data_IF_949172659275
#
_entry.id   IF_949172659275
#
_cell.length_a   1.000
_cell.length_b   1.000
_cell.length_c   1.000
_cell.angle_alpha   90.00
_cell.angle_beta   90.00
_cell.angle_gamma   90.00
#
_symmetry.space_group_name_H-M   'P 1'
#
loop_
_entity.id
_entity.type
_entity.pdbx_description
1 polymer ?
#
# COMPACT_ATOMS: atom_id res chain seq x y z
N UNK A 1 -7.85 9.72 25.13
CA UNK A 1 -8.97 8.50 23.95
C UNK A 1 -8.37 8.41 22.41
N UNK A 2 -7.39 9.61 22.02
CA UNK A 2 -6.48 9.15 20.84
C UNK A 2 -5.46 8.16 21.33
N UNK A 3 -4.75 7.71 22.34
CA UNK A 3 -3.86 6.51 22.52
C UNK A 3 -4.33 4.97 23.12
N UNK A 4 -5.98 5.34 23.29
CA UNK A 4 -6.47 3.70 22.87
C UNK A 4 -7.18 3.16 22.02
N UNK A 5 -6.93 4.44 20.76
CA UNK A 5 -6.97 4.28 19.02
C UNK A 5 -5.92 3.43 18.40
N UNK A 6 -4.68 4.43 18.88
CA UNK A 6 -3.49 3.35 18.52
C UNK A 6 -3.47 1.93 18.86
N UNK A 7 -3.74 1.62 19.72
CA UNK A 7 -3.33 0.83 20.54
C UNK A 7 -4.09 -0.35 19.68
N UNK A 8 -5.81 -0.16 19.58
CA UNK A 8 -6.12 -1.18 19.18
C UNK A 8 -5.86 -0.87 17.35
N UNK A 9 -5.44 -0.43 16.68
CA UNK A 9 -5.05 -0.31 15.72
C UNK A 9 -3.77 -1.21 15.33
N UNK A 10 -2.95 -1.09 15.97
CA UNK A 10 -1.83 -1.79 16.33
C UNK A 10 -2.05 -3.27 16.75
N UNK A 11 -3.09 -3.66 17.34
CA UNK A 11 -3.40 -5.04 17.91
C UNK A 11 -4.07 -5.39 16.74
N UNK A 12 -4.94 -5.12 15.95
CA UNK A 12 -5.14 -5.20 14.95
C UNK A 12 -4.77 -6.01 13.78
N UNK A 13 -3.73 -4.55 13.46
CA UNK A 13 -2.69 -5.08 12.70
C UNK A 13 -2.07 -6.12 12.82
N UNK A 14 -1.20 -6.32 14.03
CA UNK A 14 -0.42 -7.60 14.43
C UNK A 14 -1.53 -9.03 14.26
N UNK A 15 -2.85 -8.99 14.59
CA UNK A 15 -3.80 -9.95 14.42
C UNK A 15 -3.65 -10.32 13.06
N UNK A 16 -4.05 -9.57 12.28
CA UNK A 16 -3.89 -10.17 10.52
C UNK A 16 -2.89 -10.36 10.24
N UNK A 17 -1.54 -9.24 10.73
CA UNK A 17 -0.26 -9.81 10.20
C UNK A 17 0.44 -10.26 10.15
N UNK A 18 0.91 -10.58 11.32
CA UNK A 18 1.87 -11.34 12.36
C UNK A 18 2.01 -13.02 12.00
N UNK A 19 1.45 -13.41 11.11
CA UNK A 19 1.70 -14.98 10.54
C UNK A 19 2.26 -14.89 9.28
N UNK A 20 3.04 -13.51 8.45
CA UNK A 20 3.98 -13.20 7.98
C UNK A 20 5.40 -12.68 7.99
N UNK A 21 6.08 -13.56 7.68
CA UNK A 21 7.38 -13.44 8.29
C UNK A 21 8.75 -12.97 7.23
N UNK A 22 7.78 -13.37 6.06
CA UNK A 22 9.18 -12.47 4.41
C UNK A 22 8.74 -11.10 4.23
N UNK A 23 8.05 -10.46 4.82
CA UNK A 23 7.28 -8.77 4.45
C UNK A 23 7.67 -8.30 5.69
N UNK A 24 8.67 -6.49 5.01
CA UNK A 24 8.32 -6.21 6.09
C UNK A 24 6.77 -5.44 6.75
N UNK A 25 6.89 -5.76 7.98
CA UNK A 25 5.73 -5.28 8.78
C UNK A 25 5.48 -3.79 8.37
N UNK A 26 6.28 -2.86 8.44
CA UNK A 26 5.78 -1.54 8.38
C UNK A 26 5.51 -1.35 6.96
N UNK A 27 5.47 -1.76 5.79
CA UNK A 27 5.21 -2.04 4.54
C UNK A 27 4.24 -2.78 4.70
N UNK A 28 3.70 -3.48 5.33
CA UNK A 28 2.32 -3.79 4.84
C UNK A 28 1.33 -3.27 5.62
N UNK A 29 2.04 -2.81 6.80
CA UNK A 29 1.00 -1.28 7.54
C UNK A 29 0.45 -0.41 6.26
N UNK A 30 1.06 0.17 5.92
CA UNK A 30 1.23 1.19 5.34
C UNK A 30 0.00 1.20 3.86
N UNK A 31 0.13 -0.56 3.36
CA UNK A 31 -0.33 -0.87 2.33
C UNK A 31 -1.37 -1.35 2.76
N UNK A 32 -2.27 -1.36 3.85
CA UNK A 32 -3.94 -1.72 4.81
C UNK A 32 -4.09 -0.19 4.62
N UNK A 33 -3.31 0.48 5.25
CA UNK A 33 -3.70 1.76 5.32
C UNK A 33 -4.38 2.38 3.93
N UNK A 34 -3.50 1.89 2.79
CA UNK A 34 -3.79 2.92 1.03
C UNK A 34 -5.18 2.14 0.49
N UNK A 35 -5.29 0.80 1.33
CA UNK A 35 -6.37 -0.34 0.80
C UNK A 35 -7.96 0.57 1.47
N UNK A 36 -7.48 0.83 2.89
CA UNK A 36 -8.55 1.38 3.51
C UNK A 36 -9.05 2.78 2.66
N UNK A 37 -8.13 3.45 2.41
CA UNK A 37 -8.31 4.89 2.00
C UNK A 37 -8.91 4.77 0.47
N UNK A 38 -8.52 3.67 -0.24
CA UNK A 38 -8.53 3.52 -1.46
C UNK A 38 -10.40 2.92 -1.69
N UNK A 39 -10.93 1.93 -0.66
CA UNK A 39 -12.17 1.52 -0.35
C UNK A 39 -12.85 2.77 0.44
N UNK A 40 -12.64 3.23 1.16
CA UNK A 40 -13.41 5.02 1.84
C UNK A 40 -13.94 6.14 -0.03
N UNK A 41 -12.37 6.01 -0.11
CA UNK A 41 -12.92 7.44 -0.87
C UNK A 41 -12.66 6.97 -2.43
N UNK A 42 -12.15 5.76 -2.73
CA UNK A 42 -11.82 5.40 -4.51
C UNK A 42 -11.25 6.39 -5.16
N UNK A 43 -10.41 6.30 -6.39
CA UNK A 43 -9.92 7.21 -7.29
C UNK A 43 -10.75 8.09 -7.82
N UNK A 44 -10.37 9.24 -8.02
CA UNK A 44 -11.44 10.66 -8.34
C UNK A 44 -12.46 10.74 -8.03
N UNK A 45 -12.58 10.24 -6.66
CA UNK A 45 -14.48 9.71 -6.18
C UNK A 45 -14.86 8.78 -6.70
N UNK A 46 -14.18 7.95 -7.09
CA UNK A 46 -15.20 6.52 -8.01
C UNK A 46 -14.48 5.57 -6.94
N UNK A 47 -15.63 4.72 -6.64
CA UNK A 47 -15.07 3.43 -6.07
C UNK A 47 -14.84 2.28 -7.49
N UNK A 48 -13.58 1.84 -6.69
CA UNK A 48 -12.90 1.11 -7.60
C UNK A 48 -12.57 -0.22 -6.96
N UNK A 49 -12.35 -1.19 -6.88
CA UNK A 49 -11.80 -2.84 -6.75
C UNK A 49 -10.17 -2.44 -6.84
N UNK A 50 -9.40 -2.49 -5.99
CA UNK A 50 -7.89 -3.08 -6.06
C UNK A 50 -7.43 -3.80 -5.16
N UNK A 51 -6.06 -4.55 -5.90
CA UNK A 51 -5.58 -5.51 -5.64
C UNK A 51 -4.24 -4.81 -5.16
N UNK A 52 -3.64 -5.64 -4.33
CA UNK A 52 -2.09 -5.23 -3.57
C UNK A 52 -1.26 -6.02 -3.93
N UNK A 53 -0.07 -6.56 -4.14
CA UNK A 53 0.98 -7.40 -4.48
C UNK A 53 2.20 -6.78 -3.80
N UNK A 54 2.14 -7.79 -2.67
CA UNK A 54 3.68 -7.44 -1.62
C UNK A 54 4.35 -8.81 -1.25
N UNK A 55 6.22 -8.05 -1.79
CA UNK A 55 6.99 -9.22 -1.80
C UNK A 55 7.41 -9.21 -3.18
N UNK A 56 8.57 -9.94 -3.14
CA UNK A 56 9.22 -10.43 -4.67
C UNK A 56 8.91 -9.21 -5.80
N UNK A 57 9.59 -8.27 -6.10
CA UNK A 57 9.37 -7.15 -6.54
C UNK A 57 9.73 -7.54 -7.51
N UNK A 58 10.57 -8.25 -8.41
CA UNK A 58 11.60 -8.34 -9.59
C UNK A 58 10.42 -9.62 -10.46
N UNK A 59 10.02 -10.71 -9.25
CA UNK A 59 9.27 -11.65 -9.90
C UNK A 59 7.89 -11.33 -10.72
N UNK A 60 7.43 -10.10 -9.65
CA UNK A 60 5.93 -9.51 -10.00
C UNK A 60 6.22 -8.64 -11.04
N UNK A 61 7.46 -7.57 -11.52
CA UNK A 61 7.66 -7.03 -12.33
C UNK A 61 7.71 -7.92 -13.79
N UNK A 62 8.31 -9.25 -13.75
CA UNK A 62 8.62 -10.09 -14.41
C UNK A 62 7.60 -10.80 -15.06
N UNK A 63 6.86 -10.88 -14.43
CA UNK A 63 5.20 -11.34 -14.89
C UNK A 63 4.14 -10.10 -15.12
N UNK A 64 4.21 -9.39 -14.39
CA UNK A 64 3.16 -8.22 -15.27
C UNK A 64 3.88 -6.79 -15.90
N UNK A 65 2.98 -6.75 -16.21
CA UNK A 65 3.21 -5.24 -17.18
C UNK A 65 1.99 -4.08 -17.23
N UNK A 66 2.69 -2.56 -17.19
CA UNK A 66 1.29 -1.87 -17.14
C UNK A 66 0.43 -1.83 -18.23
N UNK A 67 -0.99 -1.49 -18.04
CA UNK A 67 -1.57 -1.77 -19.38
C UNK A 67 -1.78 -0.04 -19.80
N UNK A 68 -1.27 0.69 -19.53
CA UNK A 68 -0.90 2.31 -19.99
C UNK A 68 0.41 2.78 -19.85
N UNK A 69 0.37 3.64 -19.55
CA UNK A 69 1.47 4.39 -19.23
C UNK A 69 1.97 4.22 -17.45
N UNK A 70 3.33 3.87 -16.74
CA UNK A 70 3.61 3.72 -15.83
C UNK A 70 4.24 5.05 -15.23
N UNK A 71 3.36 5.26 -14.27
CA UNK A 71 2.89 6.59 -13.82
C UNK A 71 4.30 6.87 -12.85
N UNK A 72 4.89 6.13 -12.38
CA UNK A 72 6.34 5.93 -11.67
C UNK A 72 7.41 5.75 -12.22
N UNK A 73 7.43 5.96 -13.91
CA UNK A 73 8.67 5.54 -14.54
C UNK A 73 9.48 7.02 -14.74
N UNK A 74 11.08 6.45 -14.48
CA UNK A 74 11.76 7.46 -14.50
C UNK A 74 11.94 8.56 -13.36
N UNK A 75 11.28 8.49 -12.20
CA UNK A 75 11.39 8.83 -10.81
C UNK A 75 12.31 8.39 -9.91
N UNK A 76 12.62 8.86 -9.04
CA UNK A 76 14.00 8.44 -8.14
C UNK A 76 13.43 7.31 -6.91
N UNK A 77 14.11 6.32 -6.52
CA UNK A 77 13.67 5.64 -5.59
C UNK A 77 12.85 5.97 -4.30
N UNK A 78 13.35 7.09 -3.84
CA UNK A 78 13.06 7.94 -2.29
C UNK A 78 11.46 8.59 -2.85
N UNK A 79 11.17 8.96 -4.30
CA UNK A 79 9.59 9.36 -4.09
C UNK A 79 8.45 8.40 -4.94
N UNK A 80 9.16 6.98 -5.15
CA UNK A 80 8.48 5.92 -4.76
C UNK A 80 8.26 4.98 -4.23
N UNK A 81 8.59 5.23 -2.82
CA UNK A 81 7.96 4.55 -1.55
C UNK A 81 7.04 4.64 -1.14
N UNK A 82 6.35 3.83 -0.57
CA UNK A 82 5.39 3.83 0.10
C UNK A 82 4.89 4.88 1.54
N UNK A 83 6.31 5.15 1.96
CA UNK A 83 5.62 5.95 2.80
C UNK A 83 5.65 7.41 2.69
N UNK A 84 6.32 7.97 1.09
CA UNK A 84 6.09 9.07 1.27
C UNK A 84 4.33 9.49 0.65
N UNK A 85 3.96 10.44 1.16
CA UNK A 85 2.56 10.91 1.13
C UNK A 85 1.87 11.14 -0.08
N UNK A 86 3.00 11.64 -0.55
CA UNK A 86 2.80 12.45 -1.92
C UNK A 86 2.48 11.43 -3.09
N UNK A 87 3.38 10.38 -2.96
CA UNK A 87 3.01 8.98 -3.61
C UNK A 87 0.93 8.84 -3.58
N UNK A 88 0.69 8.94 -2.77
CA UNK A 88 -0.78 8.25 -2.71
C UNK A 88 -1.63 8.53 -3.24
N UNK A 89 -1.94 9.95 -4.26
CA UNK A 89 -2.48 9.74 -4.97
C UNK A 89 -2.20 9.58 -6.32
N UNK A 90 -0.91 9.08 -6.55
CA UNK A 90 -0.53 8.50 -8.21
C UNK A 90 -0.58 7.20 -7.86
N UNK A 91 -0.95 6.48 -6.86
CA UNK A 91 -1.07 5.30 -6.83
C UNK A 91 -2.56 4.61 -6.88
N UNK A 92 -3.36 5.72 -6.06
CA UNK A 92 -4.58 5.58 -6.05
C UNK A 92 -5.52 5.95 -7.49
#
# INVERSE_FOLDING_TARGET
MVLKMDEIYYDLYNDVCTKITEVNPETLYEVVVLAVEIAREGREGRKIGTMFVVGDTEEVLNRSKCLILDPLYGHPNEVKSIYDFNLRETVK
#
